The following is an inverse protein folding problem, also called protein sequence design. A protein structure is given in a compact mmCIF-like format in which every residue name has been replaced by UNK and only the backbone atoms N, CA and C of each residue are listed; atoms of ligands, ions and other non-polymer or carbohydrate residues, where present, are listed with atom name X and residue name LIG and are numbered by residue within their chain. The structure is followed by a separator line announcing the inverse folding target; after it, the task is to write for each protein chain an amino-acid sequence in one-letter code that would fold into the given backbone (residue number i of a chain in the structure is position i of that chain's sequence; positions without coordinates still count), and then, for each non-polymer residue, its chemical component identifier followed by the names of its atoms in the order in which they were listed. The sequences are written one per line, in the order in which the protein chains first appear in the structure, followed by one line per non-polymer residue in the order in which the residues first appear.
data_IF_865757477867
#
_entry.id   IF_865757477867
#
_cell.length_a   1.000
_cell.length_b   1.000
_cell.length_c   1.000
_cell.angle_alpha   90.00
_cell.angle_beta   90.00
_cell.angle_gamma   90.00
#
_symmetry.space_group_name_H-M   'P 1'
#
loop_
_entity.id
_entity.type
_entity.pdbx_description
1 polymer ?
#
# COMPACT_ATOMS: atom_id res chain seq x y z
N UNK A 1 13.25 -30.38 26.64
CA UNK A 1 12.11 -29.93 26.60
C UNK A 1 12.95 -28.23 26.23
N UNK A 2 12.23 -27.74 24.86
CA UNK A 2 12.81 -26.34 24.20
C UNK A 2 14.00 -26.50 23.80
N UNK A 3 13.53 -26.48 22.38
CA UNK A 3 14.46 -25.96 21.02
C UNK A 3 13.67 -24.75 20.56
N UNK A 4 14.60 -23.99 20.58
CA UNK A 4 14.41 -22.46 20.46
C UNK A 4 14.08 -22.78 18.87
N UNK A 5 12.71 -22.55 18.16
CA UNK A 5 12.78 -22.65 17.15
C UNK A 5 13.75 -21.29 16.35
N UNK A 6 14.59 -21.08 16.28
CA UNK A 6 14.95 -20.12 14.74
C UNK A 6 14.25 -19.77 13.59
N UNK A 7 13.59 -18.52 13.99
CA UNK A 7 12.97 -18.15 12.67
C UNK A 7 14.02 -17.43 11.53
N UNK A 8 14.13 -18.44 10.63
CA UNK A 8 14.39 -18.31 9.34
C UNK A 8 14.02 -17.12 8.61
N UNK A 9 14.44 -15.85 8.34
CA UNK A 9 14.49 -15.03 7.74
C UNK A 9 14.31 -15.93 5.61
N UNK A 10 12.99 -15.79 5.62
CA UNK A 10 13.01 -15.88 4.16
C UNK A 10 13.45 -14.72 3.20
N UNK A 11 15.14 -14.98 2.81
CA UNK A 11 15.51 -14.15 1.99
C UNK A 11 15.67 -14.89 0.30
N UNK A 12 14.36 -14.95 0.09
CA UNK A 12 14.21 -15.16 -1.62
C UNK A 12 14.50 -13.30 -2.24
N UNK A 13 15.30 -13.53 -2.99
CA UNK A 13 15.38 -13.00 -4.10
C UNK A 13 15.39 -11.62 -3.92
N UNK A 14 15.89 -10.00 -3.32
CA UNK A 14 16.00 -8.77 -3.82
C UNK A 14 15.89 -7.84 -2.24
N UNK A 15 15.23 -8.38 -1.11
CA UNK A 15 14.93 -7.78 -0.14
C UNK A 15 14.98 -8.03 1.19
N UNK A 16 14.89 -7.46 1.98
CA UNK A 16 14.56 -7.75 3.45
C UNK A 16 12.76 -7.90 3.85
N UNK A 17 12.44 -8.97 3.92
CA UNK A 17 11.04 -8.87 3.83
C UNK A 17 10.35 -8.80 5.33
N UNK A 18 9.43 -8.41 5.19
CA UNK A 18 8.25 -7.71 6.25
C UNK A 18 7.31 -8.69 7.00
N UNK A 19 6.90 -9.28 7.72
CA UNK A 19 6.00 -9.87 8.16
C UNK A 19 4.38 -9.22 9.09
N UNK A 20 3.57 -9.26 9.50
CA UNK A 20 2.49 -9.30 10.47
C UNK A 20 1.83 -10.52 10.48
N UNK A 21 1.66 -11.02 11.20
CA UNK A 21 0.55 -11.84 12.38
C UNK A 21 -0.43 -11.40 12.24
N UNK A 22 -1.38 -12.02 12.18
CA UNK A 22 -2.70 -11.35 12.81
C UNK A 22 -3.54 -12.32 13.19
N UNK A 23 -4.16 -12.38 14.42
CA UNK A 23 -4.94 -13.27 15.41
C UNK A 23 -6.11 -12.85 15.59
N UNK A 24 -7.26 -13.67 15.35
CA UNK A 24 -8.30 -13.35 15.56
C UNK A 24 -8.95 -13.57 17.13
N UNK A 25 -8.74 -13.52 18.02
CA UNK A 25 -9.47 -13.40 19.27
C UNK A 25 -10.52 -12.61 19.89
N UNK A 26 -10.84 -12.40 18.79
CA UNK A 26 -12.51 -12.05 18.82
C UNK A 26 -13.96 -12.68 19.12
N UNK A 27 -14.75 -12.56 18.96
CA UNK A 27 -15.96 -13.33 19.16
C UNK A 27 -16.66 -13.45 17.83
N UNK A 28 -16.25 -13.26 16.82
CA UNK A 28 -16.82 -13.35 15.35
C UNK A 28 -15.94 -13.33 14.24
N UNK A 29 -15.93 -13.64 12.99
CA UNK A 29 -14.98 -13.54 11.87
C UNK A 29 -14.82 -12.18 11.06
N UNK A 30 -13.71 -12.16 10.82
CA UNK A 30 -13.01 -10.82 10.12
C UNK A 30 -12.16 -10.47 8.48
N UNK A 31 -12.86 -10.17 8.29
CA UNK A 31 -11.46 -10.10 6.96
C UNK A 31 -10.31 -8.46 7.59
N UNK A 32 -9.57 -9.30 7.83
CA UNK A 32 -8.21 -8.42 8.07
C UNK A 32 -7.21 -7.64 6.85
N UNK A 33 -7.15 -6.25 7.03
CA UNK A 33 -6.40 -5.61 6.23
C UNK A 33 -5.45 -4.62 6.46
N UNK A 34 -4.55 -4.69 5.93
CA UNK A 34 -3.29 -3.17 5.75
C UNK A 34 -3.43 -2.26 4.95
N UNK A 35 -3.10 -1.18 5.62
CA UNK A 35 -3.10 -0.32 4.68
C UNK A 35 -1.94 0.75 5.12
N UNK A 36 -1.62 1.93 4.40
CA UNK A 36 -0.48 2.71 4.40
C UNK A 36 -1.17 4.41 4.58
N UNK A 37 -0.51 4.91 5.62
CA UNK A 37 -1.06 6.19 5.98
C UNK A 37 0.33 7.34 5.84
N UNK A 38 0.61 8.63 5.22
CA UNK A 38 1.89 9.26 5.16
C UNK A 38 1.59 10.52 6.47
N UNK A 39 2.64 10.47 7.21
CA UNK A 39 2.69 12.13 7.71
C UNK A 39 2.96 12.68 7.02
N UNK A 40 2.56 12.96 5.42
CA UNK A 40 3.09 14.00 4.32
C UNK A 40 1.14 14.40 3.82
N UNK A 41 0.46 13.21 4.15
CA UNK A 41 -0.63 13.24 3.42
C UNK A 41 -1.78 14.34 3.75
N UNK A 42 -1.73 14.24 1.93
CA UNK A 42 -2.90 15.87 1.23
C UNK A 42 -4.35 15.04 1.49
N UNK A 43 -4.90 15.73 1.69
CA UNK A 43 -6.57 15.14 0.95
C UNK A 43 -6.36 14.73 -0.63
N UNK A 44 -5.88 14.97 -1.38
CA UNK A 44 -5.80 14.83 -2.59
C UNK A 44 -5.24 13.08 -2.51
N UNK A 45 -4.00 13.29 -1.79
CA UNK A 45 -3.41 11.77 -1.35
C UNK A 45 -4.06 10.46 -0.36
N UNK A 46 -4.98 9.68 -1.38
CA UNK A 46 -6.09 8.15 -0.91
C UNK A 46 -5.25 6.94 -0.44
N UNK A 47 -5.49 6.60 0.85
CA UNK A 47 -4.37 5.18 0.84
C UNK A 47 -5.42 4.23 0.37
N UNK A 48 -4.71 3.33 -0.20
CA UNK A 48 -5.48 2.12 -0.23
C UNK A 48 -5.25 1.03 0.37
N UNK A 49 -6.43 0.02 0.52
CA UNK A 49 -6.73 -1.33 1.01
C UNK A 49 -5.44 -2.21 0.43
N UNK A 50 -4.12 -2.25 1.21
CA UNK A 50 -2.86 -2.73 0.21
C UNK A 50 -2.86 -4.27 0.44
N UNK A 51 -3.12 -4.72 1.69
CA UNK A 51 -2.90 -6.28 1.75
C UNK A 51 -4.34 -6.36 2.46
N UNK A 52 -5.08 -7.62 2.01
CA UNK A 52 -6.44 -7.93 2.51
C UNK A 52 -7.04 -9.66 2.58
N UNK A 53 -7.40 -9.80 3.92
CA UNK A 53 -6.93 -11.63 4.02
C UNK A 53 -8.06 -12.10 2.64
N UNK A 54 -7.65 -13.14 1.49
CA UNK A 54 -8.57 -13.49 1.20
C UNK A 54 -9.86 -14.00 1.66
N UNK A 55 -10.27 -14.35 2.77
CA UNK A 55 -11.54 -14.50 3.11
C UNK A 55 -11.33 -14.07 5.08
N UNK A 56 -12.98 -14.06 5.71
CA UNK A 56 -12.70 -13.69 6.71
C UNK A 56 -11.95 -15.29 7.80
N UNK A 57 -11.47 -14.64 8.36
CA UNK A 57 -10.79 -15.14 9.69
C UNK A 57 -11.29 -15.47 10.66
N UNK A 58 -11.75 -16.75 11.26
CA UNK A 58 -12.71 -16.97 12.48
C UNK A 58 -11.28 -16.81 14.02
N UNK A 59 -12.95 -17.12 14.99
CA UNK A 59 -12.63 -17.43 16.12
C UNK A 59 -11.24 -18.04 16.41
N UNK A 60 -9.97 -18.01 16.57
CA UNK A 60 -8.79 -18.62 17.49
C UNK A 60 -8.07 -18.86 16.19
N UNK A 61 -8.44 -18.39 14.56
CA UNK A 61 -7.23 -18.48 13.85
C UNK A 61 -6.34 -17.15 13.30
N UNK A 62 -5.34 -17.29 12.62
CA UNK A 62 -4.38 -16.24 12.36
C UNK A 62 -4.18 -16.57 10.81
N UNK A 63 -3.54 -15.18 10.78
CA UNK A 63 -3.12 -15.02 8.90
C UNK A 63 -1.77 -14.12 9.00
N UNK A 64 -1.12 -14.50 8.29
CA UNK A 64 0.13 -13.39 7.17
C UNK A 64 0.38 -12.95 6.54
N UNK A 65 0.50 -11.76 6.50
CA UNK A 65 0.98 -10.86 5.50
C UNK A 65 2.45 -10.98 5.40
N UNK A 66 3.36 -10.92 4.15
CA UNK A 66 4.65 -11.10 3.75
C UNK A 66 4.33 -9.81 2.67
N UNK A 67 5.47 -8.66 3.04
CA UNK A 67 5.65 -7.97 1.94
C UNK A 67 7.55 -7.33 1.72
N UNK A 68 7.99 -6.98 0.80
CA UNK A 68 9.41 -5.92 0.81
C UNK A 68 9.04 -4.76 0.55
N UNK A 69 10.04 -3.93 0.68
CA UNK A 69 10.60 -2.63 0.78
C UNK A 69 10.95 -2.61 -0.91
N UNK A 70 10.01 -2.58 -1.71
CA UNK A 70 10.22 -2.86 -2.93
C UNK A 70 9.27 -1.67 -4.02
N UNK A 71 9.73 -0.25 -4.25
CA UNK A 71 8.65 0.56 -4.38
C UNK A 71 8.34 0.18 -6.17
N UNK A 72 7.33 0.97 -6.81
CA UNK A 72 7.03 1.33 -8.09
C UNK A 72 5.99 2.24 -8.10
N UNK A 73 6.09 2.29 -9.83
CA UNK A 73 4.89 3.55 -9.95
C UNK A 73 3.50 3.09 -10.06
N UNK A 74 2.62 3.23 -10.44
CA UNK A 74 1.47 2.32 -10.85
C UNK A 74 -0.02 4.01 -11.42
N UNK A 75 -0.46 3.20 -12.46
CA UNK A 75 -1.49 3.79 -12.65
C UNK A 75 -2.92 3.11 -13.08
N UNK A 76 -3.95 4.00 -12.80
CA UNK A 76 -5.53 2.80 -13.13
C UNK A 76 -6.46 3.91 -13.97
N UNK A 77 -7.26 3.21 -14.62
CA UNK A 77 -8.68 3.72 -14.83
C UNK A 77 -9.74 3.64 -14.27
N UNK A 78 -9.87 4.89 -13.36
CA UNK A 78 -10.41 4.42 -12.00
C UNK A 78 -11.91 5.17 -12.39
N UNK A 79 -11.78 6.38 -13.10
CA UNK A 79 -12.78 7.61 -13.51
C UNK A 79 -12.32 8.40 -12.42
N UNK A 80 -13.32 8.90 -11.57
CA UNK A 80 -13.30 10.01 -10.11
C UNK A 80 -12.87 9.43 -9.01
N UNK A 81 -11.73 9.55 -8.38
CA UNK A 81 -10.64 8.82 -7.86
C UNK A 81 -11.47 9.36 -6.21
N UNK A 82 -12.45 8.48 -5.54
CA UNK A 82 -13.10 8.69 -3.94
C UNK A 82 -13.02 7.65 -3.69
N UNK A 83 -13.14 7.98 -2.44
CA UNK A 83 -13.65 6.34 -1.06
C UNK A 83 -14.77 5.28 -1.61
N UNK A 84 -14.19 4.06 -1.58
CA UNK A 84 -15.11 3.11 -1.81
C UNK A 84 -15.25 2.54 -3.01
N UNK A 85 -14.49 3.09 -3.89
CA UNK A 85 -14.24 2.54 -5.18
C UNK A 85 -13.21 1.26 -5.37
N UNK A 86 -13.02 0.00 -5.59
CA UNK A 86 -12.25 -0.85 -6.32
C UNK A 86 -11.15 0.10 -7.03
N UNK A 87 -9.88 0.56 -6.93
CA UNK A 87 -8.65 1.23 -7.65
C UNK A 87 -7.87 -0.43 -8.08
N UNK A 88 -7.54 -0.46 -9.48
CA UNK A 88 -6.85 -1.82 -10.40
C UNK A 88 -5.43 -1.17 -10.58
N UNK A 89 -4.68 -1.11 -9.73
CA UNK A 89 -2.78 -0.59 -10.33
C UNK A 89 -3.16 -1.80 -11.62
N UNK A 90 -2.02 -0.86 -12.59
CA UNK A 90 -1.55 -1.57 -14.18
C UNK A 90 -0.22 -0.65 -14.30
N UNK A 91 0.64 -1.34 -15.37
CA UNK A 91 1.59 -1.21 -15.69
C UNK A 91 2.65 -0.60 -14.94
N UNK A 92 2.73 -1.38 -13.78
CA UNK A 92 3.86 -1.38 -12.87
C UNK A 92 5.45 -0.99 -13.25
N UNK A 93 5.67 -0.11 -12.97
CA UNK A 93 7.29 -0.04 -13.25
C UNK A 93 8.23 0.22 -11.70
N UNK A 94 9.20 -0.50 -11.68
CA UNK A 94 10.18 -0.49 -10.69
C UNK A 94 10.65 1.28 -10.34
N UNK A 95 10.40 0.99 -9.38
CA UNK A 95 10.88 2.69 -9.15
C UNK A 95 12.05 2.38 -7.59
N UNK A 96 13.35 3.23 -7.62
CA UNK A 96 14.09 3.32 -6.45
C UNK A 96 14.20 4.72 -5.80
N UNK A 97 13.89 5.26 -4.82
CA UNK A 97 13.93 6.53 -4.64
C UNK A 97 15.29 7.57 -4.53
N UNK A 98 16.51 6.55 -4.92
CA UNK A 98 17.40 7.40 -5.77
C UNK A 98 18.13 7.53 -6.94
N UNK A 99 17.81 6.28 -7.36
CA UNK A 99 18.01 5.84 -9.24
C UNK A 99 16.59 5.94 -9.98
N UNK A 100 15.93 5.58 -9.47
CA UNK A 100 14.97 5.54 -10.52
C UNK A 100 13.44 6.06 -9.98
N UNK A 101 13.64 7.93 -9.37
CA UNK A 101 12.80 8.33 -8.86
C UNK A 101 11.33 9.41 -9.32
N UNK A 102 11.37 9.17 -10.71
CA UNK A 102 10.83 10.22 -11.50
C UNK A 102 10.07 9.31 -12.61
N UNK A 103 8.97 9.35 -12.85
CA UNK A 103 8.22 9.22 -14.11
C UNK A 103 7.46 10.08 -14.74
N UNK A 104 6.91 9.76 -16.43
CA UNK A 104 5.51 10.36 -16.86
C UNK A 104 4.51 9.56 -16.96
N UNK A 105 3.36 10.01 -16.66
CA UNK A 105 2.08 9.30 -17.26
C UNK A 105 1.62 9.56 -18.12
N UNK A 106 1.33 9.41 -19.67
CA UNK A 106 0.92 9.79 -20.44
C UNK A 106 0.38 8.52 -21.59
N UNK A 107 0.58 8.93 -22.86
CA UNK A 107 0.12 7.70 -23.85
C UNK A 107 1.35 7.54 -24.50
N UNK A 108 1.42 6.32 -24.56
CA UNK A 108 2.67 5.55 -25.91
C UNK A 108 1.62 6.41 -27.40
N UNK A 109 3.00 6.25 -28.33
CA UNK A 109 2.80 6.33 -29.15
C UNK A 109 1.11 5.63 -30.30
N UNK A 110 0.91 4.59 -29.99
CA UNK A 110 -0.66 3.98 -30.49
C UNK A 110 -1.50 4.38 -29.59
N UNK A 111 -1.38 5.58 -28.65
CA UNK A 111 -2.82 6.41 -28.05
C UNK A 111 -2.77 5.15 -26.83
N UNK A 112 -2.53 4.28 -26.18
CA UNK A 112 -2.81 3.51 -25.34
C UNK A 112 -2.05 4.45 -23.98
N UNK A 113 -2.69 4.96 -22.68
CA UNK A 113 -2.02 5.28 -21.32
C UNK A 113 -1.10 4.10 -20.44
N UNK A 114 0.10 5.08 -20.24
CA UNK A 114 1.34 4.24 -19.76
C UNK A 114 1.91 5.49 -19.26
N UNK A 115 2.93 4.70 -18.31
CA UNK A 115 4.29 5.02 -17.39
C UNK A 115 5.33 4.76 -18.47
N UNK A 116 6.11 5.84 -18.36
CA UNK A 116 7.98 6.11 -18.68
C UNK A 116 8.42 4.91 -18.00
N UNK A 117 9.25 4.50 -18.54
CA UNK A 117 10.83 4.04 -17.57
C UNK A 117 11.07 4.83 -16.59
N UNK A 118 11.24 4.82 -15.46
CA UNK A 118 11.86 5.57 -14.37
C UNK A 118 12.80 6.30 -14.73
N UNK A 119 13.26 7.28 -14.62
CA UNK A 119 14.70 8.02 -14.34
C UNK A 119 14.89 8.96 -13.59
N UNK A 120 16.20 9.39 -13.40
CA UNK A 120 16.74 9.44 -11.93
C UNK A 120 16.30 11.18 -12.33
N UNK A 121 15.62 11.68 -10.81
CA UNK A 121 15.55 13.07 -10.59
C UNK A 121 16.90 13.68 -9.26
N UNK A 122 17.69 13.93 -9.19
CA UNK A 122 18.85 14.04 -8.29
C UNK A 122 18.25 15.39 -7.43
N UNK A 123 17.67 15.71 -8.01
CA UNK A 123 16.63 17.10 -7.06
C UNK A 123 15.75 16.68 -6.15
N UNK A 124 15.36 15.43 -6.03
CA UNK A 124 14.18 14.90 -5.73
C UNK A 124 14.25 13.61 -4.64
N UNK A 125 15.57 13.64 -4.64
CA UNK A 125 15.78 12.46 -3.13
C UNK A 125 14.83 11.85 -2.53
N UNK A 126 14.80 11.00 -2.12
CA UNK A 126 13.77 10.05 -1.28
C UNK A 126 11.96 10.31 -1.40
N UNK A 127 11.89 10.79 -2.71
CA UNK A 127 10.40 11.11 -3.11
C UNK A 127 10.52 10.44 -4.34
N UNK A 128 9.09 9.91 -4.54
CA UNK A 128 8.37 9.16 -6.16
C UNK A 128 7.93 10.42 -6.92
N UNK A 129 8.04 10.56 -7.67
CA UNK A 129 7.63 12.06 -9.24
C UNK A 129 7.05 11.42 -9.94
N UNK A 130 5.49 11.40 -10.66
CA UNK A 130 4.83 11.00 -11.03
C UNK A 130 4.25 12.57 -11.57
N UNK A 131 4.96 13.07 -13.24
CA UNK A 131 4.45 14.00 -14.36
C UNK A 131 3.28 13.48 -15.12
N UNK A 132 2.48 14.33 -14.85
CA UNK A 132 0.85 13.92 -15.61
C UNK A 132 1.32 14.86 -17.44
N UNK A 133 1.51 14.51 -18.74
CA UNK A 133 1.13 14.97 -19.97
C UNK A 133 -0.06 15.73 -19.90
N UNK A 134 0.12 17.15 -20.53
CA UNK A 134 -1.03 17.92 -20.77
C UNK A 134 -1.99 17.56 -21.76
N UNK A 135 -2.66 16.73 -22.44
CA UNK A 135 -3.52 15.55 -22.77
C UNK A 135 -3.79 14.77 -21.62
N UNK A 136 -3.74 14.24 -20.75
CA UNK A 136 -4.14 13.85 -19.43
C UNK A 136 -5.43 14.17 -19.19
N UNK A 137 -6.68 13.86 -19.57
CA UNK A 137 -8.07 14.26 -18.97
C UNK A 137 -8.42 14.26 -17.76
N UNK A 138 -9.19 15.29 -17.31
CA UNK A 138 -9.34 15.16 -15.65
C UNK A 138 -10.63 14.13 -15.41
N UNK A 139 -10.73 13.41 -14.22
CA UNK A 139 -11.62 12.41 -13.78
C UNK A 139 -11.45 11.36 -14.09
N UNK A 140 -10.45 10.78 -14.65
CA UNK A 140 -11.09 9.71 -15.77
C UNK A 140 -9.39 8.39 -15.31
N UNK A 141 -7.99 9.26 -15.26
CA UNK A 141 -6.85 8.07 -14.83
C UNK A 141 -6.90 8.67 -13.50
N UNK A 142 -5.58 7.36 -12.71
CA UNK A 142 -5.41 7.81 -11.41
C UNK A 142 -3.77 7.43 -11.32
N UNK A 143 -2.98 8.00 -10.96
CA UNK A 143 -1.46 7.60 -10.96
C UNK A 143 -1.19 7.52 -9.05
N UNK A 144 0.23 6.70 -8.79
CA UNK A 144 0.18 6.50 -7.80
C UNK A 144 1.67 5.37 -6.96
N UNK A 145 1.58 5.37 -6.20
CA UNK A 145 2.66 4.27 -5.79
C UNK A 145 2.64 3.07 -5.10
N UNK A 146 3.05 2.54 -5.33
CA UNK A 146 2.71 0.62 -4.73
C UNK A 146 4.05 0.72 -3.98
N UNK A 147 3.96 -0.60 -3.22
CA UNK A 147 5.11 -1.42 -2.68
C UNK A 147 4.74 -2.54 -2.68
N UNK A 148 6.17 -3.97 -2.75
CA UNK A 148 5.49 -5.27 -2.87
C UNK A 148 4.58 -5.73 -3.79
N UNK A 149 4.66 -4.64 -5.00
CA UNK A 149 3.78 -5.06 -6.22
C UNK A 149 2.70 -4.42 -6.23
N UNK A 150 1.59 -3.80 -5.11
CA UNK A 150 0.60 -3.20 -4.99
C UNK A 150 0.20 -2.35 -4.89
N UNK A 151 -0.97 -1.45 -4.91
CA UNK A 151 -0.64 0.07 -5.22
C UNK A 151 -0.89 0.56 -3.24
N UNK A 152 -0.41 1.61 -2.88
CA UNK A 152 -0.40 2.09 -1.63
C UNK A 152 -1.03 3.48 -1.52
N UNK A 153 -0.34 4.45 -2.41
CA UNK A 153 -0.97 5.69 -2.14
C UNK A 153 -1.37 6.03 -3.76
N UNK A 154 -2.50 7.06 -3.92
CA UNK A 154 -2.91 7.35 -4.93
C UNK A 154 -3.54 9.03 -5.55
N UNK A 155 -3.31 9.40 -6.20
CA UNK A 155 -4.06 10.80 -6.81
C UNK A 155 -4.44 10.90 -7.67
N UNK A 156 -5.69 11.87 -8.10
CA UNK A 156 -6.27 11.72 -9.21
C UNK A 156 -5.46 12.21 -10.56
N UNK A 157 -5.24 11.64 -11.76
CA UNK A 157 -4.24 12.56 -12.75
C UNK A 157 -5.15 13.06 -13.11
N UNK A 158 -4.38 14.30 -14.21
CA UNK A 158 -4.90 15.10 -14.88
C UNK A 158 -3.88 16.24 -16.03
N UNK A 159 -4.17 17.45 -16.31
CA UNK A 159 -3.27 17.56 -17.62
C UNK A 159 -2.24 18.56 -16.81
N UNK A 160 -1.17 18.44 -17.40
CA UNK A 160 0.33 18.80 -16.28
C UNK A 160 0.65 19.08 -15.09
N UNK A 161 -0.16 17.49 -14.22
CA UNK A 161 -0.11 17.61 -12.80
C UNK A 161 1.53 17.26 -12.44
N UNK A 162 2.07 17.40 -11.49
CA UNK A 162 3.27 16.76 -10.84
C UNK A 162 3.00 15.94 -9.09
N UNK A 163 2.34 14.71 -9.00
CA UNK A 163 2.82 14.03 -8.06
C UNK A 163 3.40 13.53 -7.28
N UNK A 164 3.83 14.00 -5.89
CA UNK A 164 4.98 13.63 -4.86
C UNK A 164 4.53 13.35 -3.73
N UNK A 165 5.18 11.58 -3.92
CA UNK A 165 5.37 10.84 -2.44
C UNK A 165 6.15 10.79 -1.93
N UNK A 166 6.34 10.88 -0.41
CA UNK A 166 7.59 10.66 0.29
C UNK A 166 7.33 9.30 0.88
N UNK A 167 7.80 8.14 0.15
CA UNK A 167 7.28 7.07 1.51
C UNK A 167 8.01 6.70 2.56
N UNK A 168 7.18 7.27 4.15
CA UNK A 168 7.34 7.33 4.97
C UNK A 168 6.20 6.62 5.85
N UNK A 169 5.92 5.57 5.69
CA UNK A 169 4.43 5.07 5.78
C UNK A 169 4.24 4.29 7.34
N UNK A 170 3.21 5.03 8.22
CA UNK A 170 2.93 4.66 9.35
C UNK A 170 1.61 3.39 8.52
N UNK A 171 1.84 2.00 9.00
CA UNK A 171 1.23 0.96 8.86
C UNK A 171 0.18 0.57 10.05
N UNK A 172 -1.22 0.74 9.04
CA UNK A 172 -2.30 0.19 10.08
C UNK A 172 -2.59 -1.10 9.83
N UNK A 173 -3.13 -1.68 11.07
CA UNK A 173 -4.36 -3.00 10.57
C UNK A 173 -5.79 -2.78 10.86
N UNK A 174 -6.36 -3.31 9.95
CA UNK A 174 -7.63 -3.16 10.70
C UNK A 174 -8.77 -4.11 10.46
N UNK A 175 -10.13 -4.38 10.65
CA UNK A 175 -11.16 -5.30 10.39
C UNK A 175 -12.62 -5.09 10.29
N UNK A 176 -12.63 -5.35 9.17
CA UNK A 176 -14.01 -5.31 8.70
C UNK A 176 -14.92 -6.79 8.20
N UNK A 177 -16.09 -5.91 7.91
CA UNK A 177 -16.96 -7.43 7.54
C UNK A 177 -16.72 -7.93 6.22
N UNK A 178 -16.15 -6.85 5.14
CA UNK A 178 -15.67 -6.83 4.22
C UNK A 178 -14.87 -5.96 3.60
N UNK A 179 -14.22 -5.96 2.96
CA UNK A 179 -12.90 -4.89 2.06
C UNK A 179 -12.23 -6.08 0.98
N UNK A 180 -11.86 -4.75 0.43
CA UNK A 180 -11.39 -5.38 -1.33
C UNK A 180 -9.91 -5.09 -1.28
N UNK A 181 -8.80 -5.64 -1.36
CA UNK A 181 -7.59 -5.24 -1.95
C UNK A 181 -7.39 -4.30 -3.03
N UNK A 182 -7.17 -3.14 -2.98
CA UNK A 182 -7.05 -1.58 -4.24
C UNK A 182 -8.03 -1.10 -3.36
N UNK A 183 -9.25 -1.36 -2.59
CA UNK A 183 -9.93 -0.29 -2.53
C UNK A 183 -9.85 0.97 -1.61
N UNK A 184 -10.15 2.45 -2.42
CA UNK A 184 -9.89 3.49 -1.77
C UNK A 184 -10.36 3.81 -1.02
N UNK A 185 -9.57 4.25 0.68
CA UNK A 185 -10.32 4.22 1.79
C UNK A 185 -10.59 5.47 2.23
N UNK A 186 -11.79 5.99 2.80
CA UNK A 186 -11.74 7.14 3.30
C UNK A 186 -10.78 7.05 4.59
N UNK A 187 -9.88 7.55 4.97
CA UNK A 187 -9.25 7.41 6.22
C UNK A 187 -9.75 7.94 7.51
N UNK A 188 -10.39 8.89 7.48
CA UNK A 188 -11.62 9.87 8.46
C UNK A 188 -12.40 8.84 9.08
N UNK A 189 -12.83 7.81 8.30
CA UNK A 189 -13.90 7.03 8.48
C UNK A 189 -13.90 5.15 8.98
N UNK A 190 -12.59 5.14 8.48
CA UNK A 190 -12.24 3.71 8.99
C UNK A 190 -11.98 3.29 10.60
N UNK A 191 -12.91 2.24 11.26
CA UNK A 191 -12.58 2.12 12.50
C UNK A 191 -12.49 0.85 12.45
N UNK A 192 -12.29 0.16 14.08
CA UNK A 192 -11.24 -1.02 14.38
C UNK A 192 -10.19 -1.25 13.79
N UNK A 193 -9.30 -0.27 13.84
CA UNK A 193 -7.94 -0.45 13.11
C UNK A 193 -6.98 0.31 14.28
N UNK A 194 -6.11 -0.38 14.09
CA UNK A 194 -4.27 0.24 15.30
C UNK A 194 -3.04 0.36 14.09
N UNK A 195 -2.65 1.78 14.42
CA UNK A 195 -1.49 1.56 13.95
C UNK A 195 -0.13 0.27 14.64
N UNK A 196 0.58 -0.35 14.27
CA UNK A 196 1.89 -0.92 14.12
C UNK A 196 2.72 -0.43 14.05
N UNK A 197 3.85 -0.93 14.29
CA UNK A 197 5.36 -0.71 14.20
C UNK A 197 6.17 -2.03 14.29
N UNK A 198 6.98 -1.65 13.68
CA UNK A 198 8.32 -2.54 13.38
C UNK A 198 9.33 -2.15 14.66
N UNK A 199 9.90 -2.86 15.58
CA UNK A 199 11.40 -2.77 16.17
C UNK A 199 12.45 -2.33 15.29
N UNK A 200 13.57 -1.48 15.68
CA UNK A 200 14.69 -2.08 14.98
C UNK A 200 15.29 -2.59 15.14
N UNK A 201 15.76 -3.68 13.92
CA UNK A 201 15.95 -5.18 13.50
C UNK A 201 15.17 -6.02 13.96
N UNK A 202 13.93 -5.93 14.01
CA UNK A 202 12.29 -6.71 14.08
C UNK A 202 11.91 -6.83 13.05
N UNK A 203 11.57 -7.71 12.09
CA UNK A 203 10.79 -7.95 10.33
C UNK A 203 9.41 -8.60 10.81
N UNK A 204 8.97 -8.89 11.92
CA UNK A 204 7.90 -9.61 12.60
C UNK A 204 7.00 -9.21 13.45
N UNK A 205 5.97 -8.70 13.03
CA UNK A 205 5.20 -7.92 13.82
C UNK A 205 3.61 -9.33 14.21
N UNK A 206 3.39 -9.48 15.75
CA UNK A 206 2.05 -9.94 15.92
C UNK A 206 1.11 -8.61 16.35
N UNK A 207 -0.31 -8.75 15.72
CA UNK A 207 -1.72 -8.36 16.22
C UNK A 207 -2.37 -9.03 16.43
N UNK A 208 -3.11 -8.97 17.74
CA UNK A 208 -3.97 -9.54 18.21
C UNK A 208 -5.48 -8.37 17.87
N UNK A 209 -6.32 -9.25 17.49
CA UNK A 209 -7.63 -8.38 17.58
C UNK A 209 -8.59 -9.57 19.05
N UNK A 210 -8.78 -8.95 20.13
CA UNK A 210 -9.31 -9.54 21.20
C UNK A 210 -10.61 -9.27 21.63
N UNK A 211 -11.53 -10.30 22.17
CA UNK A 211 -12.49 -10.65 22.50
C UNK A 211 -13.16 -9.27 22.73
N UNK A 212 -13.08 -7.77 23.15
CA UNK A 212 -13.25 -6.73 23.72
C UNK A 212 -13.51 -5.83 21.90
N UNK A 213 -13.03 -6.87 21.12
CA UNK A 213 -12.25 -6.34 19.63
C UNK A 213 -11.30 -4.87 19.64
N UNK A 214 -10.51 -5.29 20.19
CA UNK A 214 -9.30 -4.02 20.56
C UNK A 214 -8.23 -4.56 19.89
N UNK A 215 -7.16 -3.48 19.18
CA UNK A 215 -5.88 -4.31 18.66
C UNK A 215 -5.05 -4.15 19.99
N UNK A 216 -4.04 -5.11 20.10
CA UNK A 216 -2.92 -5.53 21.08
C UNK A 216 -1.77 -5.70 19.73
N UNK A 217 -0.70 -4.67 20.13
CA UNK A 217 0.64 -5.66 19.61
C UNK A 217 1.61 -6.16 20.80
N UNK A 218 2.47 -7.35 20.26
CA UNK A 218 2.76 -8.25 20.74
C UNK A 218 4.09 -8.76 20.39
#
# INVERSE_FOLDING_TARGET
MHTSKNKRSLILGGGQGYTLNVKNQSSRDWVFYIYQTSPKQTNKMLSLAWFVSPYPIAPGDEISFTWFINYNFVWGDTGELKPGITYKARGPRDANLETANSTTFGYNSGGAPTLTNPTQDSSRKGELVITDLGNIPDLKFTVGIGMSGKGTFVEQAGPNLTHSFTPTPVYWVGAATEKKEGEVLDIQTVTKVSPFQFKSGVYEVEMTLNDQNQWVQS
#
